data_IF_602064248804
#
_entry.id   IF_602064248804
#
_cell.length_a   1.000
_cell.length_b   1.000
_cell.length_c   1.000
_cell.angle_alpha   90.00
_cell.angle_beta   90.00
_cell.angle_gamma   90.00
#
_symmetry.space_group_name_H-M   'P 1'
#
loop_
_entity.id
_entity.type
_entity.pdbx_description
1 polymer ?
#
# COMPACT_ATOMS: atom_id res chain seq x y z
N UNK A 1 -4.81 -19.85 19.16
CA UNK A 1 -5.08 -20.13 17.76
C UNK A 1 -4.77 -19.30 16.97
N UNK A 2 -3.48 -19.29 15.67
CA UNK A 2 -3.24 -18.02 15.40
C UNK A 2 -4.24 -18.16 14.16
N UNK A 3 -4.44 -17.19 13.47
CA UNK A 3 -5.24 -16.70 12.57
C UNK A 3 -4.45 -16.23 11.44
N UNK A 4 -3.37 -17.42 10.86
CA UNK A 4 -2.41 -17.24 10.19
C UNK A 4 -2.79 -17.97 8.57
N UNK A 5 -4.68 -18.18 8.25
CA UNK A 5 -5.11 -18.87 7.09
C UNK A 5 -5.61 -16.99 6.01
N UNK A 6 -5.07 -15.88 5.71
CA UNK A 6 -5.70 -15.10 5.15
C UNK A 6 -4.71 -15.07 3.67
N UNK A 7 -3.81 -15.38 3.68
CA UNK A 7 -3.11 -14.94 2.34
C UNK A 7 -2.58 -16.70 1.80
N UNK A 8 -2.69 -16.80 0.46
CA UNK A 8 -2.94 -18.12 -0.64
C UNK A 8 -2.09 -17.69 -1.69
N UNK A 9 -0.72 -18.17 -2.03
CA UNK A 9 -0.18 -18.39 -3.28
C UNK A 9 -0.86 -18.86 -4.14
N UNK A 10 -1.08 -18.10 -5.19
CA UNK A 10 -1.94 -18.85 -6.33
C UNK A 10 -0.70 -19.11 -7.23
N UNK A 11 -0.21 -18.72 -7.80
CA UNK A 11 1.27 -18.53 -8.45
C UNK A 11 2.17 -18.12 -8.35
N UNK A 12 3.42 -18.84 -8.39
CA UNK A 12 4.48 -18.29 -8.12
C UNK A 12 5.35 -17.45 -8.93
N UNK A 13 6.38 -16.10 -9.14
CA UNK A 13 6.47 -15.60 -10.32
C UNK A 13 7.21 -16.30 -11.41
N UNK A 14 6.42 -16.37 -12.34
CA UNK A 14 6.56 -17.44 -13.81
C UNK A 14 6.61 -16.32 -14.83
N UNK A 15 7.10 -16.46 -16.14
CA UNK A 15 6.92 -15.53 -17.45
C UNK A 15 6.23 -16.38 -18.10
N UNK A 16 5.48 -17.81 -17.85
CA UNK A 16 4.54 -18.25 -18.58
C UNK A 16 3.22 -17.43 -18.69
N UNK A 17 2.97 -16.44 -19.09
CA UNK A 17 1.67 -15.87 -19.37
C UNK A 17 0.37 -16.90 -19.25
N UNK A 18 0.58 -17.95 -20.14
CA UNK A 18 -0.98 -19.06 -19.77
C UNK A 18 -1.11 -19.83 -18.88
N UNK A 19 0.06 -20.14 -17.74
CA UNK A 19 0.03 -20.60 -16.56
C UNK A 19 -0.93 -19.38 -15.61
N UNK A 20 -0.35 -18.31 -16.16
CA UNK A 20 -0.95 -17.02 -15.48
C UNK A 20 -2.38 -17.26 -15.39
N UNK A 21 -3.07 -16.85 -16.66
CA UNK A 21 -4.38 -16.79 -17.29
C UNK A 21 -5.36 -18.05 -16.72
N UNK A 22 -4.69 -19.25 -16.65
CA UNK A 22 -5.34 -20.38 -15.69
C UNK A 22 -5.79 -19.71 -14.17
N UNK A 23 -4.43 -19.60 -14.01
CA UNK A 23 -4.39 -19.11 -12.31
C UNK A 23 -5.40 -17.92 -12.18
N UNK A 24 -5.40 -16.64 -12.70
CA UNK A 24 -6.61 -16.03 -12.37
C UNK A 24 -7.76 -16.48 -12.89
N UNK A 25 -8.23 -17.12 -14.24
CA UNK A 25 -9.88 -17.67 -13.98
C UNK A 25 -10.28 -18.52 -12.99
N UNK A 26 -9.02 -19.34 -11.88
CA UNK A 26 -9.48 -20.17 -10.90
C UNK A 26 -9.67 -19.09 -9.23
N UNK A 27 -9.54 -18.06 -9.58
CA UNK A 27 -9.34 -17.14 -8.17
C UNK A 27 -11.17 -17.00 -7.95
N UNK A 28 -11.00 -17.64 -6.94
CA UNK A 28 -12.78 -17.76 -5.80
C UNK A 28 -12.71 -16.05 -4.97
N UNK A 29 -13.61 -15.30 -5.38
CA UNK A 29 -13.26 -14.29 -4.28
C UNK A 29 -14.06 -14.87 -3.23
N UNK A 30 -13.52 -14.70 -1.82
CA UNK A 30 -13.70 -14.68 -0.69
C UNK A 30 -15.01 -13.49 -0.50
N UNK A 31 -15.40 -13.86 0.33
CA UNK A 31 -16.89 -12.49 0.85
C UNK A 31 -16.48 -11.18 1.87
N UNK A 32 -14.78 -11.69 1.69
CA UNK A 32 -14.60 -10.88 3.23
C UNK A 32 -13.58 -9.94 2.84
N UNK A 33 -12.92 -8.92 3.20
CA UNK A 33 -11.97 -7.75 2.33
C UNK A 33 -11.05 -8.41 3.29
N UNK A 34 -9.92 -8.15 2.80
CA UNK A 34 -8.27 -8.43 3.12
C UNK A 34 -7.58 -7.60 3.27
N UNK A 35 -7.10 -6.28 2.30
CA UNK A 35 -6.47 -5.76 2.24
C UNK A 35 -5.85 -4.86 3.39
N UNK A 36 -6.24 -4.31 4.42
CA UNK A 36 -5.72 -3.36 5.34
C UNK A 36 -5.28 -4.51 6.36
N UNK A 37 -5.87 -6.09 6.41
CA UNK A 37 -4.97 -6.99 7.24
C UNK A 37 -3.80 -7.59 6.74
N UNK A 38 -3.73 -7.63 5.35
CA UNK A 38 -2.58 -8.31 4.84
C UNK A 38 -1.79 -7.30 4.30
N UNK A 39 -1.80 -5.95 4.25
CA UNK A 39 -0.60 -4.99 4.35
C UNK A 39 1.17 -5.33 4.55
N UNK A 40 1.06 -5.90 5.74
CA UNK A 40 1.97 -6.22 6.44
C UNK A 40 2.52 -7.42 6.30
N UNK A 41 2.10 -7.97 5.51
CA UNK A 41 2.32 -10.14 5.81
C UNK A 41 3.23 -9.78 3.88
N UNK A 42 2.33 -9.05 3.16
CA UNK A 42 2.57 -8.94 1.93
C UNK A 42 3.84 -7.68 2.03
N UNK A 43 3.90 -6.84 2.23
CA UNK A 43 5.41 -6.02 2.28
C UNK A 43 6.63 -6.84 2.95
N UNK A 44 6.23 -7.32 3.75
CA UNK A 44 7.53 -8.70 4.69
C UNK A 44 7.87 -9.45 3.58
N UNK A 45 7.08 -10.58 2.90
CA UNK A 45 6.90 -11.27 1.77
C UNK A 45 7.70 -10.85 0.52
N UNK A 46 7.23 -9.28 0.11
CA UNK A 46 7.84 -8.78 -1.11
C UNK A 46 9.19 -8.21 -0.40
N UNK A 47 9.21 -7.34 0.33
CA UNK A 47 11.13 -7.19 1.09
C UNK A 47 11.75 -8.46 0.76
N UNK A 48 11.62 -9.37 1.56
CA UNK A 48 12.19 -10.66 1.38
C UNK A 48 12.92 -11.01 0.16
N UNK A 49 11.84 -11.17 -0.82
CA UNK A 49 11.72 -11.16 -2.48
C UNK A 49 12.70 -10.17 -3.15
N UNK A 50 12.61 -9.12 -2.69
CA UNK A 50 13.41 -7.66 -3.42
C UNK A 50 15.18 -7.92 -2.47
N UNK A 51 15.00 -8.46 -1.47
CA UNK A 51 16.52 -8.34 -0.36
C UNK A 51 17.48 -9.86 -1.21
N UNK A 52 16.48 -10.76 -1.35
CA UNK A 52 17.04 -12.17 -1.80
C UNK A 52 17.46 -12.23 -3.05
N UNK A 53 16.87 -12.16 -4.00
CA UNK A 53 16.84 -12.00 -5.40
C UNK A 53 17.45 -10.83 -6.30
N UNK A 54 17.47 -9.73 -5.50
CA UNK A 54 18.25 -8.82 -6.62
C UNK A 54 17.14 -8.13 -7.64
N UNK A 55 15.74 -8.56 -7.58
CA UNK A 55 15.04 -8.13 -8.40
C UNK A 55 14.36 -6.86 -7.98
N UNK A 56 13.36 -5.61 -8.87
CA UNK A 56 12.52 -5.02 -8.23
C UNK A 56 11.38 -5.74 -7.97
N UNK A 57 10.87 -5.26 -6.94
CA UNK A 57 9.53 -6.00 -6.81
C UNK A 57 8.41 -4.04 -6.41
N UNK A 58 7.10 -4.76 -6.57
CA UNK A 58 6.16 -4.21 -6.34
C UNK A 58 4.71 -4.74 -6.16
N UNK A 59 3.96 -4.14 -4.67
CA UNK A 59 2.67 -4.87 -4.40
C UNK A 59 1.96 -4.06 -5.52
N UNK A 60 0.92 -4.80 -6.08
CA UNK A 60 -0.60 -4.37 -6.64
C UNK A 60 -1.51 -4.96 -5.67
N UNK A 61 -2.29 -3.91 -4.82
CA UNK A 61 -3.33 -4.58 -4.55
C UNK A 61 -4.60 -3.92 -5.50
N UNK A 62 -5.72 -5.14 -5.79
CA UNK A 62 -6.94 -4.58 -6.68
C UNK A 62 -7.73 -5.41 -5.59
N UNK A 63 -8.71 -4.08 -5.41
CA UNK A 63 -9.93 -4.70 -4.23
C UNK A 63 -11.19 -3.27 -4.59
N UNK A 64 -12.42 -3.87 -4.26
CA UNK A 64 -13.18 -3.52 -4.14
C UNK A 64 -13.90 -3.17 -2.48
N UNK A 65 -13.26 -3.24 -2.09
CA UNK A 65 -13.66 -3.10 -0.35
C UNK A 65 -14.20 -1.93 0.29
N UNK A 66 -14.92 -1.97 0.83
CA UNK A 66 -15.19 -0.76 1.70
C UNK A 66 -14.74 -0.75 3.29
N UNK A 67 -14.74 -0.17 3.95
CA UNK A 67 -14.39 0.03 5.20
C UNK A 67 -15.23 -0.43 6.38
N UNK A 68 -16.21 -0.97 5.89
CA UNK A 68 -17.58 -1.57 6.69
C UNK A 68 -17.25 -3.13 6.66
N UNK A 69 -16.48 -3.56 5.78
CA UNK A 69 -15.57 -5.03 5.22
C UNK A 69 -14.83 -5.49 6.76
N UNK A 70 -14.17 -4.10 7.05
CA UNK A 70 -13.21 -4.27 8.27
C UNK A 70 -14.02 -4.60 9.74
N UNK A 71 -13.87 -5.59 10.40
CA UNK A 71 -14.14 -5.61 11.96
C UNK A 71 -13.32 -4.74 13.06
N UNK A 72 -13.85 -3.50 12.43
CA UNK A 72 -13.31 -2.76 14.25
C UNK A 72 -14.66 -1.94 14.12
N UNK A 73 -15.60 -1.65 15.35
CA UNK A 73 -17.04 -0.60 15.74
C UNK A 73 -17.14 0.21 14.98
N UNK A 74 -16.89 0.78 14.01
CA UNK A 74 -16.43 2.18 13.10
C UNK A 74 -18.15 2.66 12.74
N UNK A 75 -19.13 1.20 12.24
CA UNK A 75 -20.35 1.30 12.15
C UNK A 75 -20.88 1.90 13.21
N UNK A 76 -20.77 0.80 14.77
CA UNK A 76 -21.80 1.07 15.99
C UNK A 76 -20.52 1.58 17.05
N UNK A 77 -20.18 2.63 17.40
CA UNK A 77 -18.91 2.51 18.46
C UNK A 77 -19.50 2.04 19.73
N UNK A 78 -18.41 1.14 20.80
CA UNK A 78 -19.20 1.15 21.91
C UNK A 78 -19.18 2.54 22.61
N UNK A 79 -20.57 2.33 23.10
CA UNK A 79 -21.22 3.88 23.67
C UNK A 79 -20.31 3.48 25.41
N UNK A 80 -19.76 4.45 25.56
CA UNK A 80 -20.08 4.63 27.57
C UNK A 80 -20.91 5.23 27.93
N UNK A 81 -21.94 4.21 28.82
CA UNK A 81 -23.48 5.01 28.84
C UNK A 81 -23.12 6.06 30.30
N UNK A 82 -21.65 6.03 30.59
CA UNK A 82 -21.36 6.50 32.18
C UNK A 82 -20.75 8.01 31.85
N UNK A 83 -20.59 8.10 30.33
CA UNK A 83 -19.72 9.51 30.05
C UNK A 83 -20.78 10.19 28.85
N UNK A 84 -21.42 11.77 29.58
CA UNK A 84 -22.31 12.34 28.83
C UNK A 84 -21.38 13.35 27.75
N UNK A 85 -20.32 12.81 28.03
CA UNK A 85 -19.47 13.96 26.61
C UNK A 85 -18.80 12.70 25.72
N UNK A 86 -19.18 11.42 25.61
CA UNK A 86 -19.08 10.90 24.51
C UNK A 86 -18.77 10.88 23.38
N UNK A 87 -17.78 11.22 22.35
CA UNK A 87 -17.71 11.52 21.33
C UNK A 87 -17.30 10.47 20.49
N UNK A 88 -17.40 9.16 20.87
CA UNK A 88 -17.23 8.38 19.75
C UNK A 88 -18.01 8.00 18.76
N UNK A 89 -19.22 8.41 18.99
CA UNK A 89 -20.09 8.71 17.61
C UNK A 89 -20.47 10.29 16.90
N UNK A 90 -19.33 10.92 17.28
CA UNK A 90 -19.15 11.72 16.23
C UNK A 90 -17.78 11.80 15.70
N UNK A 91 -16.89 10.84 16.11
CA UNK A 91 -15.67 10.90 15.46
C UNK A 91 -15.25 9.69 14.89
N UNK A 92 -16.19 8.59 14.43
CA UNK A 92 -15.63 7.27 13.99
C UNK A 92 -14.63 7.36 12.42
N UNK A 93 -14.72 8.13 12.44
CA UNK A 93 -13.46 8.82 10.88
C UNK A 93 -12.37 8.93 11.67
N UNK A 94 -12.35 9.71 12.40
CA UNK A 94 -11.22 9.93 13.25
C UNK A 94 -10.20 8.16 13.64
N UNK A 95 -11.03 7.22 13.99
CA UNK A 95 -10.69 6.39 14.29
C UNK A 95 -10.54 4.94 13.27
N UNK A 96 -11.18 4.97 11.77
CA UNK A 96 -10.44 4.97 10.53
C UNK A 96 -9.20 5.47 10.56
N UNK A 97 -8.82 6.88 10.24
CA UNK A 97 -7.34 7.81 10.81
C UNK A 97 -6.53 7.09 11.45
N UNK A 98 -6.66 6.33 12.19
CA UNK A 98 -5.79 6.31 13.24
C UNK A 98 -5.55 5.03 13.06
N UNK A 99 -6.29 4.04 12.70
CA UNK A 99 -6.12 2.65 12.11
C UNK A 99 -4.80 2.80 11.10
N UNK A 100 -5.09 3.86 9.53
CA UNK A 100 -4.62 4.17 8.83
C UNK A 100 -3.19 4.27 9.23
N UNK A 101 -3.20 5.41 10.05
CA UNK A 101 -1.95 5.90 10.71
C UNK A 101 -1.10 5.19 11.40
N UNK A 102 -1.50 4.13 12.51
CA UNK A 102 -0.22 3.11 12.61
C UNK A 102 -0.01 1.74 11.52
N UNK A 103 -1.10 1.64 11.00
CA UNK A 103 -0.77 0.59 9.26
C UNK A 103 0.88 1.33 8.93
N UNK A 104 0.65 2.64 8.30
CA UNK A 104 1.44 3.44 7.47
C UNK A 104 2.90 3.62 8.65
N UNK A 105 2.48 3.89 9.89
CA UNK A 105 3.88 3.66 10.15
C UNK A 105 4.54 2.47 10.59
N UNK A 106 3.98 1.63 10.59
CA UNK A 106 4.17 -0.12 10.93
C UNK A 106 4.86 -0.42 9.31
N UNK A 107 4.58 0.14 8.32
CA UNK A 107 4.71 0.17 6.77
C UNK A 107 5.97 0.50 6.13
N UNK A 108 5.98 1.67 7.20
CA UNK A 108 7.53 2.57 7.14
C UNK A 108 8.85 1.93 6.84
N UNK A 109 8.99 0.53 8.07
CA UNK A 109 9.99 -0.18 8.10
C UNK A 109 10.57 -1.16 6.37
N UNK A 110 9.33 -0.95 5.16
CA UNK A 110 9.56 -1.59 4.26
C UNK A 110 9.72 -0.80 3.44
N UNK A 111 10.86 -1.24 2.02
CA UNK A 111 10.79 -0.34 0.84
C UNK A 111 10.42 -0.34 -0.41
N UNK A 112 9.23 -1.67 -0.15
CA UNK A 112 8.82 -1.97 -1.26
C UNK A 112 7.55 -1.11 -1.71
N UNK A 113 7.44 -0.61 -2.55
CA UNK A 113 6.25 0.00 -3.26
C UNK A 113 4.86 -0.36 -3.11
N UNK A 114 3.93 0.44 -2.38
CA UNK A 114 2.68 -0.24 -2.46
C UNK A 114 1.19 0.60 -3.40
N UNK A 115 0.84 -0.03 -4.28
CA UNK A 115 0.17 0.53 -5.20
C UNK A 115 -1.14 -0.24 -5.55
N UNK A 116 -2.20 0.42 -5.32
CA UNK A 116 -3.56 0.11 -4.91
C UNK A 116 -4.32 0.61 -6.00
N UNK A 117 -5.18 -0.39 -6.77
CA UNK A 117 -6.62 -0.07 -7.67
C UNK A 117 -7.94 -0.51 -6.74
N UNK A 118 -8.48 0.47 -6.61
CA UNK A 118 -9.63 0.82 -5.72
C UNK A 118 -10.90 0.61 -7.04
N UNK A 119 -11.24 -0.30 -7.01
CA UNK A 119 -12.72 -0.50 -7.97
C UNK A 119 -13.68 0.46 -8.12
N UNK A 120 -14.23 0.57 -6.54
CA UNK A 120 -15.23 1.13 -6.26
C UNK A 120 -15.63 2.78 -5.60
N UNK A 121 -15.76 3.61 -5.89
CA UNK A 121 -15.70 4.74 -5.17
C UNK A 121 -16.54 4.99 -4.46
N UNK A 122 -16.75 5.03 -3.28
CA UNK A 122 -17.53 5.25 -2.02
C UNK A 122 -17.51 6.67 -1.47
N UNK A 123 -18.75 7.85 -1.42
CA UNK A 123 -18.43 8.94 -1.09
C UNK A 123 -18.99 9.24 0.35
N UNK A 124 -19.20 8.27 1.33
CA UNK A 124 -19.63 8.39 3.04
C UNK A 124 -18.61 8.92 3.30
N UNK A 125 -19.13 9.53 4.60
CA UNK A 125 -17.15 9.91 5.41
C UNK A 125 -16.56 8.88 5.89
N UNK A 126 -16.81 7.91 5.69
CA UNK A 126 -16.32 6.59 6.43
C UNK A 126 -15.35 6.02 5.33
N UNK A 127 -15.98 5.75 4.29
CA UNK A 127 -15.26 5.47 3.39
C UNK A 127 -14.07 6.57 2.15
N UNK A 128 -14.69 7.53 2.71
CA UNK A 128 -13.60 8.90 1.97
C UNK A 128 -12.64 8.72 2.79
N UNK A 129 -12.48 8.94 4.48
CA UNK A 129 -11.54 8.55 5.10
C UNK A 129 -10.84 7.70 4.77
N UNK A 130 -11.12 6.12 4.94
CA UNK A 130 -10.25 4.72 4.26
C UNK A 130 -9.88 5.17 2.95
N UNK A 131 -10.69 5.64 1.82
CA UNK A 131 -9.92 6.03 0.51
C UNK A 131 -8.41 6.42 0.49
N UNK A 132 -9.28 7.62 1.20
CA UNK A 132 -7.58 8.73 1.58
C UNK A 132 -6.27 8.42 2.46
N UNK A 133 -7.09 7.31 3.25
CA UNK A 133 -6.04 6.54 4.33
C UNK A 133 -5.21 5.66 2.99
N UNK A 134 -5.84 4.92 2.20
CA UNK A 134 -5.08 4.05 1.10
C UNK A 134 -4.41 4.98 0.24
N UNK A 135 -4.59 5.99 -0.27
CA UNK A 135 -3.46 6.84 -1.06
C UNK A 135 -2.54 7.51 -0.43
N UNK A 136 -3.04 7.64 1.68
CA UNK A 136 -1.34 8.07 2.03
C UNK A 136 -0.76 7.24 2.34
N UNK A 137 -1.14 6.01 2.48
CA UNK A 137 -0.34 4.51 2.57
C UNK A 137 0.70 4.02 1.53
N UNK A 138 -0.20 4.40 0.02
CA UNK A 138 0.65 3.78 -0.99
C UNK A 138 1.50 4.99 -1.62
N UNK A 139 1.20 6.63 -1.23
CA UNK A 139 2.43 7.61 -1.50
C UNK A 139 3.48 7.57 -0.57
N UNK A 140 3.10 7.62 0.98
CA UNK A 140 4.31 7.04 2.06
C UNK A 140 5.40 5.91 1.30
N UNK A 141 4.18 4.99 1.04
CA UNK A 141 5.39 3.25 0.44
C UNK A 141 6.08 3.94 -0.33
N UNK A 142 6.15 5.17 -1.10
CA UNK A 142 6.78 5.31 -2.91
C UNK A 142 5.73 4.37 -4.39
N UNK A 143 4.59 4.73 -3.70
CA UNK A 143 3.89 3.41 -5.13
C UNK A 143 2.09 5.00 -4.87
N UNK A 144 1.85 4.38 -5.60
CA UNK A 144 0.34 5.36 -5.85
C UNK A 144 -1.04 4.41 -5.67
N UNK A 145 -2.28 5.12 -5.18
CA UNK A 145 -3.54 4.15 -5.37
C UNK A 145 -4.08 5.05 -6.11
N UNK A 146 -5.04 4.60 -7.15
CA UNK A 146 -6.38 4.89 -8.08
C UNK A 146 -7.28 4.69 -7.79
N UNK A 147 -8.34 5.36 -7.77
CA UNK A 147 -10.00 4.99 -6.71
C UNK A 147 -10.51 5.17 -7.81
N UNK A 148 -11.27 4.22 -8.50
CA UNK A 148 -12.62 4.16 -9.89
C UNK A 148 -13.66 4.46 -9.25
N UNK A 149 -14.13 5.32 -9.97
CA UNK A 149 -15.71 5.77 -9.75
C UNK A 149 -16.68 4.83 -10.63
N UNK A 150 -16.05 4.59 -11.66
CA UNK A 150 -16.51 4.06 -13.01
C UNK A 150 -16.24 2.98 -13.21
N UNK A 151 -16.50 1.55 -14.03
CA UNK A 151 -15.82 0.30 -14.76
C UNK A 151 -14.94 1.03 -15.98
N UNK A 152 -15.28 1.87 -16.54
CA UNK A 152 -14.42 2.43 -17.50
C UNK A 152 -13.57 3.22 -17.14
N UNK A 153 -13.35 3.41 -15.75
CA UNK A 153 -11.87 3.94 -15.32
C UNK A 153 -10.68 2.73 -14.77
N UNK A 154 -11.38 1.53 -14.83
CA UNK A 154 -10.29 0.28 -14.47
C UNK A 154 -9.52 0.07 -15.03
N UNK A 155 -9.65 0.38 -16.57
CA UNK A 155 -8.30 -0.57 -17.55
C UNK A 155 -7.70 0.71 -17.72
N UNK A 156 -7.85 1.65 -18.16
CA UNK A 156 -7.08 3.21 -17.57
C UNK A 156 -6.20 3.39 -16.31
N UNK A 157 -6.77 3.16 -15.40
CA UNK A 157 -6.27 3.04 -14.27
C UNK A 157 -5.12 1.96 -14.09
N UNK A 158 -5.22 1.20 -13.85
CA UNK A 158 -4.52 0.08 -14.17
C UNK A 158 -3.45 -0.03 -14.92
N UNK A 159 -3.61 0.37 -16.20
CA UNK A 159 -2.58 0.41 -16.98
C UNK A 159 -1.40 1.88 -16.91
N UNK A 160 -1.92 3.01 -15.92
CA UNK A 160 -1.11 3.67 -15.15
C UNK A 160 -0.05 3.24 -13.96
N UNK A 161 -0.72 2.83 -13.02
CA UNK A 161 -0.09 1.46 -12.37
C UNK A 161 1.11 0.97 -12.92
N UNK A 162 0.65 0.20 -13.36
CA UNK A 162 1.51 -0.81 -14.90
C UNK A 162 2.85 -0.02 -15.05
N UNK A 163 2.53 0.83 -15.53
CA UNK A 163 3.14 1.97 -16.11
C UNK A 163 4.51 2.71 -15.14
N UNK A 164 4.18 3.07 -13.89
CA UNK A 164 4.67 3.75 -12.69
C UNK A 164 5.20 2.41 -12.02
N UNK A 165 4.89 1.57 -12.19
CA UNK A 165 5.85 -0.12 -11.39
C UNK A 165 7.57 -0.02 -12.43
N UNK A 166 6.78 -0.37 -13.90
CA UNK A 166 7.84 -0.76 -14.48
C UNK A 166 8.74 0.50 -14.38
N UNK A 167 8.56 1.74 -14.59
CA UNK A 167 9.60 3.12 -14.35
C UNK A 167 10.03 3.03 -12.90
N UNK A 168 9.61 2.54 -12.15
CA UNK A 168 10.42 2.58 -10.62
C UNK A 168 11.33 2.16 -10.53
N UNK A 169 12.52 2.80 -9.89
CA UNK A 169 13.30 2.89 -9.80
C UNK A 169 13.80 2.59 -7.98
N UNK A 170 14.85 2.18 -7.24
CA UNK A 170 14.89 2.00 -5.59
C UNK A 170 16.81 2.39 -5.88
N UNK A 171 16.84 3.44 -5.02
CA UNK A 171 18.18 3.62 -4.40
C UNK A 171 18.40 3.32 -3.39
N UNK A 172 19.07 2.41 -2.80
CA UNK A 172 19.61 1.83 -1.15
C UNK A 172 20.53 2.69 -1.06
N UNK A 173 20.79 3.09 0.28
CA UNK A 173 21.70 4.19 0.65
C UNK A 173 22.41 3.46 1.83
N UNK A 174 23.60 2.96 1.99
CA UNK A 174 23.59 2.66 3.35
C UNK A 174 24.72 3.63 4.41
N UNK A 175 24.10 4.00 5.64
CA UNK A 175 24.83 5.12 6.07
C UNK A 175 26.27 5.37 6.16
N UNK A 176 26.82 5.51 6.01
CA UNK A 176 28.53 5.85 6.57
C UNK A 176 28.32 5.84 7.94
N UNK A 177 29.18 4.59 8.61
CA UNK A 177 29.62 4.69 10.01
C UNK A 177 29.82 5.86 11.03
N UNK A 178 29.99 6.48 10.55
CA UNK A 178 30.69 8.04 11.25
C UNK A 178 29.89 8.79 12.12
N UNK A 179 30.44 9.27 13.13
CA UNK A 179 29.72 10.09 14.22
C UNK A 179 28.83 11.25 14.09
N UNK A 180 28.30 11.46 12.80
CA UNK A 180 27.61 12.23 12.51
C UNK A 180 26.48 12.01 11.86
N UNK A 181 25.33 12.75 12.45
CA UNK A 181 23.98 11.68 12.15
C UNK A 181 23.19 12.54 11.23
N UNK A 182 23.35 13.42 10.12
CA UNK A 182 22.83 14.16 9.41
C UNK A 182 23.29 14.06 7.70
N UNK A 183 23.00 12.98 6.81
CA UNK A 183 22.81 12.38 5.58
C UNK A 183 21.85 13.18 4.74
N UNK A 184 22.37 14.34 3.55
CA UNK A 184 21.74 15.19 2.36
C UNK A 184 22.24 14.35 1.86
N UNK A 185 20.99 13.27 1.05
CA UNK A 185 21.11 12.81 -0.25
C UNK A 185 20.47 13.81 -1.18
N UNK A 186 20.94 13.71 -2.73
CA UNK A 186 20.90 14.39 -3.82
C UNK A 186 20.84 13.29 -5.01
N UNK A 187 19.42 13.08 -5.29
CA UNK A 187 18.99 12.22 -6.86
C UNK A 187 19.42 12.97 -7.71
N UNK A 188 20.02 12.87 -9.20
CA UNK A 188 19.63 13.54 -10.38
C UNK A 188 19.68 12.09 -10.98
N UNK A 189 18.70 12.72 -12.33
CA UNK A 189 18.25 11.84 -13.18
C UNK A 189 18.58 12.61 -14.54
N UNK A 190 19.59 11.61 -15.40
CA UNK A 190 19.79 12.60 -16.71
C UNK A 190 19.22 11.24 -17.90
N UNK A 191 19.09 11.61 -18.96
CA UNK A 191 18.31 10.92 -20.32
C UNK A 191 19.71 10.57 -20.78
N UNK A 192 19.41 9.57 -21.62
CA UNK A 192 20.84 9.08 -22.88
C UNK A 192 21.47 9.83 -23.26
N UNK A 193 21.12 11.28 -23.98
CA UNK A 193 21.69 12.24 -23.81
C UNK A 193 22.41 13.34 -23.05
N UNK A 194 22.47 12.86 -21.77
CA UNK A 194 22.80 14.01 -20.75
C UNK A 194 22.09 15.10 -20.68
N UNK A 195 20.70 14.95 -21.19
CA UNK A 195 19.78 16.22 -20.34
C UNK A 195 19.15 15.85 -19.45
N UNK A 196 18.89 16.41 -18.34
CA UNK A 196 18.26 16.46 -16.56
C UNK A 196 16.93 16.34 -17.52
N UNK A 197 16.11 14.93 -16.67
CA UNK A 197 14.52 15.72 -16.16
C UNK A 197 13.97 16.46 -15.78
N UNK A 198 13.13 17.49 -16.89
CA UNK A 198 12.07 18.38 -15.54
C UNK A 198 11.87 18.26 -14.90
N UNK A 199 11.33 16.87 -14.21
CA UNK A 199 10.96 16.47 -12.78
C UNK A 199 11.12 14.92 -12.34
N UNK A 200 12.13 15.01 -11.38
CA UNK A 200 12.40 13.69 -10.28
C UNK A 200 11.44 14.15 -8.87
N UNK A 201 10.43 13.29 -8.80
CA UNK A 201 9.54 12.64 -7.84
C UNK A 201 10.51 11.84 -7.22
N UNK A 202 10.79 12.02 -6.15
CA UNK A 202 11.27 10.74 -5.14
C UNK A 202 10.42 11.27 -4.22
N UNK A 203 10.40 9.97 -3.41
CA UNK A 203 10.21 9.89 -1.55
C UNK A 203 11.17 9.02 -0.81
N UNK A 204 11.16 9.99 -0.01
CA UNK A 204 12.19 9.85 0.86
C UNK A 204 12.08 8.64 2.04
N UNK A 205 12.37 7.38 2.05
CA UNK A 205 12.19 6.33 2.69
C UNK A 205 13.16 6.06 3.56
N UNK A 206 13.46 6.30 4.84
CA UNK A 206 14.37 6.07 5.79
C UNK A 206 14.03 4.90 6.67
N UNK A 207 15.01 3.54 6.55
CA UNK A 207 14.46 2.58 7.13
C UNK A 207 16.19 2.41 8.05
N UNK A 208 16.21 3.18 9.27
CA UNK A 208 17.09 3.40 10.66
C UNK A 208 17.38 1.74 10.35
N UNK A 209 18.35 0.84 10.11
CA UNK A 209 19.09 -0.36 10.96
C UNK A 209 18.86 0.08 12.56
N UNK A 210 18.09 -0.69 13.15
CA UNK A 210 18.37 -0.25 15.23
C UNK A 210 19.59 -1.28 15.34
N UNK A 211 20.57 -0.56 15.78
CA UNK A 211 21.54 -0.83 16.63
C UNK A 211 20.85 -1.85 17.68
#
# INVERSE_FOLDING_TARGET
MKSQDALSVMQEPTSDKVALDVSLAQVTVAGRAGLLDTLEQVSSIAQGMMQKSGVRVCILYISDSGIASYRADYLNPVINSSDSGDLSRRFSDRAVSERISRLSDSLSRFTVPIFILHLEYRADTLNLAYQSGLERISTRSGGNAVICRTNDEIKPGLDILLEMMKSTYFLGVDLPGGKKPVLKIRVEATGPDGTSFDRLAFINQFTLKKK
#
